data_IF_551436030824
#
_entry.id   IF_551436030824
#
_cell.length_a   1.000
_cell.length_b   1.000
_cell.length_c   1.000
_cell.angle_alpha   90.00
_cell.angle_beta   90.00
_cell.angle_gamma   90.00
#
_symmetry.space_group_name_H-M   'P 1'
#
loop_
_entity.id
_entity.type
_entity.pdbx_description
1 polymer ?
#
# COMPACT_ATOMS: atom_id res chain seq x y z
N UNK A 1 -11.79 -31.70 -18.03
CA UNK A 1 -11.61 -30.81 -16.79
C UNK A 1 -10.40 -31.12 -16.17
N UNK A 2 -9.53 -30.41 -16.08
CA UNK A 2 -8.43 -30.45 -15.32
C UNK A 2 -8.01 -29.39 -14.77
N UNK A 3 -7.49 -29.47 -13.36
CA UNK A 3 -7.35 -28.74 -12.26
C UNK A 3 -6.06 -28.05 -12.54
N UNK A 4 -6.03 -26.29 -12.43
CA UNK A 4 -5.01 -25.81 -12.59
C UNK A 4 -4.31 -25.93 -10.99
N UNK A 5 -3.57 -26.18 -10.58
CA UNK A 5 -2.87 -26.08 -8.78
C UNK A 5 -2.06 -24.95 -9.09
N UNK A 6 -2.90 -23.53 -8.70
CA UNK A 6 -1.67 -22.65 -8.39
C UNK A 6 -0.98 -22.82 -6.91
N UNK A 7 0.36 -23.41 -7.10
CA UNK A 7 1.39 -23.35 -6.17
C UNK A 7 1.62 -22.16 -5.68
N UNK A 8 1.37 -21.66 -4.62
CA UNK A 8 2.11 -20.46 -3.89
C UNK A 8 3.30 -20.53 -3.17
N UNK A 9 4.13 -20.32 -3.78
CA UNK A 9 5.78 -20.48 -3.10
C UNK A 9 5.99 -19.66 -2.07
N UNK A 10 5.92 -20.33 -1.11
CA UNK A 10 6.10 -19.30 0.59
C UNK A 10 7.37 -18.68 0.29
N UNK A 11 8.10 -17.05 0.40
CA UNK A 11 8.98 -16.56 0.64
C UNK A 11 9.78 -17.07 1.86
N UNK A 12 10.55 -17.88 2.25
CA UNK A 12 11.01 -18.41 3.70
C UNK A 12 12.09 -17.15 3.70
N UNK A 13 11.98 -16.16 4.92
CA UNK A 13 13.08 -15.41 5.38
C UNK A 13 14.11 -16.67 5.61
N UNK A 14 15.23 -16.77 5.28
CA UNK A 14 16.47 -17.69 6.11
C UNK A 14 17.30 -17.06 7.02
N UNK A 15 17.39 -18.25 8.29
CA UNK A 15 17.97 -17.83 9.33
C UNK A 15 19.42 -16.96 9.00
N UNK A 16 19.78 -15.92 9.38
CA UNK A 16 21.62 -15.81 9.18
C UNK A 16 22.25 -16.36 10.88
N UNK A 17 23.06 -17.23 10.67
CA UNK A 17 23.98 -17.81 11.16
C UNK A 17 25.32 -17.50 10.84
N UNK A 18 26.07 -16.58 11.57
CA UNK A 18 27.57 -16.76 11.44
C UNK A 18 27.85 -16.89 13.20
N UNK A 19 29.09 -17.78 13.20
CA UNK A 19 29.60 -18.19 14.12
C UNK A 19 31.23 -17.09 14.11
N UNK A 20 31.90 -16.86 14.84
CA UNK A 20 32.75 -16.35 15.44
C UNK A 20 32.63 -16.04 16.63
N UNK A 21 33.24 -16.35 17.89
CA UNK A 21 34.60 -16.53 18.03
C UNK A 21 35.34 -15.79 19.18
N UNK A 22 35.56 -17.30 20.74
CA UNK A 22 35.75 -16.70 21.67
C UNK A 22 37.21 -16.09 21.76
N UNK A 23 37.57 -15.51 22.12
CA UNK A 23 39.59 -14.57 22.62
C UNK A 23 38.84 -13.50 23.56
N UNK A 24 39.22 -13.79 24.90
CA UNK A 24 39.50 -12.97 26.04
C UNK A 24 40.91 -12.06 25.41
N UNK A 25 41.58 -10.98 26.02
CA UNK A 25 42.11 -10.60 26.34
C UNK A 25 42.26 -8.96 26.86
N UNK A 26 41.95 -8.60 28.07
CA UNK A 26 42.82 -7.32 28.36
C UNK A 26 42.96 -6.09 27.59
N UNK A 27 42.09 -4.85 27.77
CA UNK A 27 42.53 -3.55 27.99
C UNK A 27 43.20 -2.43 27.18
N UNK A 28 42.09 -1.55 26.61
CA UNK A 28 42.17 -0.70 27.00
C UNK A 28 40.96 0.28 26.69
N UNK A 29 40.66 1.13 27.35
CA UNK A 29 38.67 1.71 27.73
C UNK A 29 39.01 2.78 26.36
N UNK A 30 38.40 2.39 25.10
CA UNK A 30 38.04 3.10 24.37
C UNK A 30 36.61 3.57 24.60
N UNK A 31 36.50 5.11 24.84
CA UNK A 31 35.11 5.69 25.03
C UNK A 31 34.91 5.89 23.58
N UNK A 32 34.02 4.70 22.53
CA UNK A 32 33.16 4.72 21.81
C UNK A 32 32.22 5.90 22.19
N UNK A 33 32.88 7.23 21.87
CA UNK A 33 31.49 8.15 21.55
C UNK A 33 30.50 7.60 20.60
N UNK A 34 29.37 7.26 21.37
CA UNK A 34 27.99 6.87 20.46
C UNK A 34 27.42 8.51 20.02
N UNK A 35 27.71 8.37 18.87
CA UNK A 35 26.65 9.66 18.49
C UNK A 35 25.20 9.59 18.40
N UNK A 36 24.53 9.99 18.60
CA UNK A 36 23.02 9.98 18.77
C UNK A 36 22.76 9.30 17.70
N UNK A 37 22.35 8.15 17.62
CA UNK A 37 21.44 7.52 15.89
C UNK A 37 20.41 9.04 16.30
N UNK A 38 20.89 10.41 15.21
CA UNK A 38 19.40 11.44 14.69
C UNK A 38 18.82 10.04 13.79
N UNK A 39 17.48 10.20 14.76
CA UNK A 39 16.26 9.65 14.14
C UNK A 39 15.96 10.44 12.60
N UNK A 40 15.97 9.92 11.66
CA UNK A 40 15.26 10.31 10.97
C UNK A 40 13.88 10.34 11.29
N UNK A 41 13.97 11.53 11.21
CA UNK A 41 12.10 12.57 11.70
C UNK A 41 11.74 11.31 10.42
N UNK A 42 10.86 10.46 10.46
CA UNK A 42 10.04 9.69 9.58
C UNK A 42 9.01 10.89 9.57
N UNK A 43 8.73 11.26 8.02
CA UNK A 43 7.57 12.57 8.24
C UNK A 43 6.23 12.11 8.41
N UNK A 44 5.41 13.17 8.51
CA UNK A 44 4.23 13.13 9.25
C UNK A 44 3.27 12.01 7.86
N UNK A 45 2.60 10.86 8.66
CA UNK A 45 1.91 10.46 7.33
C UNK A 45 0.78 11.17 6.99
N UNK A 46 0.15 11.40 6.05
CA UNK A 46 -0.24 11.98 5.28
C UNK A 46 -1.38 11.09 4.17
N UNK A 47 -2.57 11.52 3.94
CA UNK A 47 -3.40 10.86 2.98
C UNK A 47 -3.31 10.02 1.29
N UNK A 48 -4.28 9.68 1.14
CA UNK A 48 -3.78 9.01 -0.42
C UNK A 48 -3.21 10.00 -1.23
N UNK A 49 -4.73 11.69 -1.04
CA UNK A 49 -4.37 12.33 -1.88
C UNK A 49 -2.98 13.38 -1.93
N UNK A 50 -2.44 12.90 -1.03
CA UNK A 50 -1.42 14.36 -0.43
C UNK A 50 -0.07 14.03 -1.45
N UNK A 51 0.51 13.05 -2.16
CA UNK A 51 1.23 12.11 -2.88
C UNK A 51 0.75 12.35 -4.26
N UNK A 52 -0.74 12.99 -4.77
CA UNK A 52 -0.94 12.50 -6.06
C UNK A 52 -0.57 13.68 -7.13
N UNK A 53 -0.44 15.23 -6.75
CA UNK A 53 0.22 15.90 -7.91
C UNK A 53 1.39 16.11 -7.99
N UNK A 54 2.24 15.88 -6.80
CA UNK A 54 3.76 15.07 -7.24
C UNK A 54 3.99 14.06 -8.36
N UNK A 55 2.97 12.92 -8.09
CA UNK A 55 3.13 11.81 -9.06
C UNK A 55 2.44 11.96 -10.31
N UNK A 56 1.43 12.67 -10.16
CA UNK A 56 0.99 13.10 -11.36
C UNK A 56 1.92 14.09 -12.76
N UNK A 57 2.61 14.88 -11.91
CA UNK A 57 3.79 16.09 -12.48
C UNK A 57 4.85 15.02 -13.18
N UNK A 58 5.13 14.02 -12.43
CA UNK A 58 6.71 12.81 -12.64
C UNK A 58 6.00 11.89 -14.23
N UNK A 59 4.41 11.63 -13.49
CA UNK A 59 3.76 11.02 -14.54
C UNK A 59 3.72 11.28 -15.95
N UNK A 60 3.26 12.93 -16.21
CA UNK A 60 2.92 13.18 -17.29
C UNK A 60 4.41 14.03 -17.68
N UNK A 61 5.37 13.85 -17.18
CA UNK A 61 7.46 14.55 -17.91
C UNK A 61 7.46 13.01 -17.95
N UNK A 62 7.23 12.15 -17.40
CA UNK A 62 7.63 10.76 -18.52
C UNK A 62 6.62 10.43 -19.59
N UNK A 63 5.56 10.65 -19.38
CA UNK A 63 4.67 10.63 -20.89
C UNK A 63 3.41 11.19 -20.89
N UNK A 64 3.42 12.35 -21.71
CA UNK A 64 2.34 12.93 -21.61
C UNK A 64 0.87 12.29 -21.86
N UNK A 65 0.89 11.32 -22.08
CA UNK A 65 -1.00 10.09 -22.03
C UNK A 65 -0.88 9.10 -20.66
N UNK A 66 0.22 9.48 -19.67
CA UNK A 66 0.02 8.80 -18.58
C UNK A 66 -1.01 9.25 -17.85
N UNK A 67 -1.74 8.08 -17.16
CA UNK A 67 -2.81 7.81 -16.20
C UNK A 67 -3.02 7.02 -15.23
N UNK A 68 -3.68 7.74 -14.09
CA UNK A 68 -3.10 6.77 -12.74
C UNK A 68 -4.90 5.86 -12.60
N UNK A 69 -4.11 4.40 -12.62
CA UNK A 69 -4.72 3.69 -12.69
C UNK A 69 -4.98 3.18 -11.31
N UNK A 70 -4.03 3.50 -10.24
CA UNK A 70 -4.24 2.67 -9.12
C UNK A 70 -3.31 3.46 -8.30
N UNK A 71 -3.70 3.32 -6.50
CA UNK A 71 -3.43 3.54 -5.93
C UNK A 71 -3.13 2.61 -4.35
N UNK A 72 -1.82 2.46 -3.77
CA UNK A 72 -2.04 1.97 -2.31
C UNK A 72 -1.35 2.31 -1.22
N UNK A 73 -1.57 2.22 -0.50
CA UNK A 73 0.04 2.52 0.81
C UNK A 73 0.93 1.66 0.87
N UNK A 74 2.10 1.84 0.62
CA UNK A 74 3.21 1.29 0.54
C UNK A 74 4.19 0.81 2.25
N UNK A 75 3.47 1.39 3.22
CA UNK A 75 3.63 1.64 4.51
C UNK A 75 2.64 1.29 5.17
N UNK A 76 2.38 1.03 6.74
CA UNK A 76 1.51 1.14 7.42
C UNK A 76 0.71 2.07 7.58
N UNK A 77 -0.84 1.54 7.76
CA UNK A 77 -2.29 2.75 8.10
C UNK A 77 -2.24 3.36 9.15
N UNK A 78 -1.96 4.64 9.91
CA UNK A 78 -2.63 5.10 10.85
C UNK A 78 -4.06 5.01 11.24
N UNK A 79 -4.28 5.22 12.49
CA UNK A 79 -5.93 5.23 12.47
C UNK A 79 -6.38 6.77 11.84
N UNK A 80 -5.75 7.41 10.95
CA UNK A 80 -6.78 8.04 10.71
C UNK A 80 -6.63 7.78 9.18
N UNK A 81 -5.94 6.91 8.30
CA UNK A 81 -6.47 6.71 7.34
C UNK A 81 -4.91 7.37 6.69
N UNK A 82 -4.45 7.75 6.87
CA UNK A 82 -3.00 8.24 6.83
C UNK A 82 -1.98 7.15 6.67
N UNK A 83 -0.88 7.28 5.67
CA UNK A 83 0.31 6.56 5.80
C UNK A 83 1.45 7.23 5.59
N UNK A 84 2.36 6.65 5.87
CA UNK A 84 4.20 7.50 5.76
C UNK A 84 4.47 7.60 4.04
N UNK A 85 4.06 6.08 3.01
CA UNK A 85 4.17 6.76 1.97
C UNK A 85 3.12 5.89 0.96
N UNK A 86 3.19 6.43 -0.03
CA UNK A 86 2.08 6.09 -0.85
C UNK A 86 2.67 5.52 -2.48
N UNK A 87 2.04 4.38 -2.94
CA UNK A 87 2.48 3.87 -4.06
C UNK A 87 1.03 4.28 -5.19
N UNK A 88 1.65 5.10 -6.35
CA UNK A 88 1.07 5.42 -7.45
C UNK A 88 1.24 4.96 -8.52
N UNK A 89 0.34 4.01 -9.36
CA UNK A 89 0.71 3.22 -10.67
C UNK A 89 0.25 4.16 -11.93
N UNK A 90 0.65 4.25 -13.22
CA UNK A 90 0.28 4.85 -14.20
C UNK A 90 0.40 4.20 -15.18
N UNK A 91 -0.49 4.87 -16.46
CA UNK A 91 -0.19 3.40 -17.62
C UNK A 91 -0.13 4.75 -18.79
N UNK A 92 1.16 4.71 -19.47
CA UNK A 92 0.92 5.37 -20.74
C UNK A 92 0.95 4.02 -21.79
N UNK A 93 -0.48 4.48 -22.27
CA UNK A 93 -1.05 3.88 -23.40
C UNK A 93 0.48 4.10 -24.87
N UNK A 94 0.78 4.96 -25.10
CA UNK A 94 1.62 5.31 -26.31
C UNK A 94 2.65 4.71 -26.20
N UNK A 95 3.63 4.18 -24.97
CA UNK A 95 4.44 3.47 -24.49
C UNK A 95 4.07 1.99 -23.75
N UNK A 96 3.17 1.75 -23.85
CA UNK A 96 2.92 0.20 -23.89
C UNK A 96 3.25 -0.06 -22.28
N UNK A 97 3.58 0.72 -21.72
CA UNK A 97 4.72 0.83 -20.20
C UNK A 97 3.06 1.13 -19.15
N UNK A 98 3.55 0.44 -17.84
CA UNK A 98 3.17 1.27 -16.31
C UNK A 98 4.61 1.42 -15.55
N UNK A 99 4.73 2.91 -15.01
CA UNK A 99 5.09 2.91 -14.03
C UNK A 99 4.42 3.36 -12.70
N UNK A 100 5.44 2.86 -11.52
CA UNK A 100 4.73 2.76 -10.34
C UNK A 100 5.16 4.58 -9.44
N UNK A 101 5.09 5.27 -8.93
CA UNK A 101 5.52 6.52 -8.60
C UNK A 101 5.51 6.14 -6.88
N UNK A 102 5.93 5.83 -5.93
CA UNK A 102 6.40 5.86 -4.17
C UNK A 102 6.48 7.42 -3.86
N UNK A 103 5.43 7.94 -3.25
CA UNK A 103 5.77 9.44 -2.85
C UNK A 103 5.87 8.94 -0.99
N UNK A 104 7.29 9.44 -0.55
CA UNK A 104 7.61 9.37 1.20
C UNK A 104 7.63 11.33 0.82
N UNK A 105 7.31 11.75 2.33
CA UNK A 105 8.00 13.31 3.11
C UNK A 105 8.12 14.22 1.64
N UNK A 106 6.70 14.17 0.70
CA UNK A 106 7.02 15.18 -0.41
C UNK A 106 7.99 15.12 -1.62
N UNK A 107 8.48 13.79 -1.62
CA UNK A 107 9.68 13.11 -2.90
C UNK A 107 9.11 12.05 -3.32
N UNK A 108 9.61 11.91 -4.21
CA UNK A 108 9.61 10.61 -5.12
C UNK A 108 10.88 9.64 -4.26
N UNK A 109 10.21 8.50 -3.52
CA UNK A 109 11.60 7.65 -3.60
C UNK A 109 12.02 7.13 -4.72
N UNK A 110 10.87 5.88 -4.88
CA UNK A 110 10.63 5.19 -6.08
C UNK A 110 10.56 5.89 -7.36
N UNK A 111 10.73 5.53 -8.67
CA UNK A 111 10.14 5.61 -9.98
C UNK A 111 10.30 4.43 -10.76
N UNK A 112 9.83 3.25 -10.89
CA UNK A 112 10.11 2.01 -11.39
C UNK A 112 9.45 1.67 -12.58
N UNK A 113 9.84 1.39 -14.07
CA UNK A 113 8.69 0.56 -14.46
C UNK A 113 8.48 -0.62 -14.26
N UNK A 114 7.33 -1.30 -14.96
CA UNK A 114 6.64 -2.29 -13.97
C UNK A 114 6.81 -3.37 -15.64
N UNK A 115 7.37 -4.32 -15.19
CA UNK A 115 7.49 -5.47 -16.20
C UNK A 115 6.16 -6.28 -16.54
N UNK A 116 5.24 -6.32 -15.85
CA UNK A 116 3.68 -7.15 -15.84
C UNK A 116 2.52 -5.74 -16.64
N UNK A 117 1.98 -6.52 -17.43
CA UNK A 117 1.07 -5.84 -17.98
C UNK A 117 -0.13 -5.84 -16.90
N UNK A 118 -1.20 -5.37 -16.66
CA UNK A 118 -2.02 -5.12 -15.61
C UNK A 118 -3.67 -4.27 -16.64
N UNK A 119 -4.29 -4.59 -17.32
CA UNK A 119 -5.56 -3.69 -17.90
C UNK A 119 -6.14 -3.45 -16.88
N UNK A 120 -6.49 -2.38 -16.67
CA UNK A 120 -7.34 -1.29 -16.00
C UNK A 120 -7.42 -0.25 -16.27
N UNK A 121 -8.42 0.75 -16.52
CA UNK A 121 -9.09 1.47 -16.64
C UNK A 121 -8.67 2.76 -15.52
N UNK A 122 -8.73 3.96 -16.15
CA UNK A 122 -7.45 5.15 -15.69
C UNK A 122 -9.17 5.30 -14.79
N UNK A 123 -8.44 5.09 -12.78
CA UNK A 123 -8.79 5.54 -12.19
C UNK A 123 -9.73 7.01 -12.63
N UNK A 124 -11.24 7.47 -12.18
CA UNK A 124 -12.00 8.60 -11.81
C UNK A 124 -11.10 9.88 -11.63
N UNK A 125 -11.44 11.02 -12.06
CA UNK A 125 -10.25 12.50 -11.58
C UNK A 125 -10.97 12.71 -9.93
N UNK A 126 -12.16 11.98 -9.99
CA UNK A 126 -12.72 12.26 -8.75
C UNK A 126 -12.90 11.42 -7.60
N UNK A 127 -12.68 11.30 -6.38
CA UNK A 127 -12.93 10.55 -5.70
C UNK A 127 -12.71 10.66 -3.91
N UNK A 128 -13.25 9.79 -3.25
CA UNK A 128 -13.36 10.32 -1.24
C UNK A 128 -11.94 9.89 -1.21
N UNK A 129 -11.21 10.34 -0.61
CA UNK A 129 -9.33 10.28 -0.07
C UNK A 129 -9.69 9.32 0.95
N UNK A 130 -8.35 8.45 1.38
CA UNK A 130 -8.18 7.58 2.15
C UNK A 130 -8.76 7.96 3.38
N UNK A 131 -8.64 8.74 4.15
CA UNK A 131 -9.08 9.21 5.52
C UNK A 131 -10.56 8.72 5.43
N UNK A 132 -11.53 9.32 4.15
CA UNK A 132 -12.86 9.25 4.25
C UNK A 132 -13.13 7.67 3.90
N UNK A 133 -12.52 6.95 3.32
CA UNK A 133 -12.71 5.60 2.84
C UNK A 133 -12.36 4.70 4.37
N UNK A 134 -11.50 5.21 4.80
CA UNK A 134 -10.84 4.32 6.16
C UNK A 134 -12.62 4.89 7.51
N UNK A 135 -12.25 5.87 7.53
CA UNK A 135 -13.22 5.99 8.61
C UNK A 135 -14.72 5.25 8.28
N UNK A 136 -15.51 5.09 7.25
CA UNK A 136 -16.49 4.68 6.47
C UNK A 136 -16.36 2.90 6.81
N UNK A 137 -15.22 1.95 6.29
CA UNK A 137 -14.81 0.69 6.74
C UNK A 137 -14.77 0.49 8.32
N UNK A 138 -13.90 1.84 8.94
CA UNK A 138 -14.14 1.31 10.59
C UNK A 138 -15.30 1.41 11.22
N UNK A 139 -16.06 2.45 10.59
CA UNK A 139 -17.72 2.68 11.25
C UNK A 139 -18.81 1.14 10.99
N UNK A 140 -18.44 0.50 9.63
CA UNK A 140 -19.28 -0.24 9.45
C UNK A 140 -18.98 -1.86 9.90
N UNK A 141 -17.46 -2.42 9.87
CA UNK A 141 -16.51 -3.37 10.15
C UNK A 141 -15.17 -3.28 10.72
N UNK A 142 -14.61 -2.58 10.17
CA UNK A 142 -12.98 -2.04 11.07
C UNK A 142 -13.00 -2.44 12.49
N UNK A 143 -13.69 -1.52 13.09
CA UNK A 143 -13.74 -1.55 14.70
C UNK A 143 -14.05 -2.76 15.29
N UNK A 144 -15.30 -3.44 15.02
CA UNK A 144 -15.67 -4.64 15.39
C UNK A 144 -14.62 -5.78 15.29
N UNK A 145 -13.98 -5.58 14.05
CA UNK A 145 -12.66 -6.61 13.78
C UNK A 145 -11.52 -6.64 14.39
N UNK A 146 -11.27 -5.45 14.63
CA UNK A 146 -9.64 -5.22 15.37
C UNK A 146 -10.04 -5.57 16.91
N UNK A 147 -11.55 -5.48 17.79
CA UNK A 147 -11.61 -5.16 19.04
C UNK A 147 -11.86 -6.89 19.11
N UNK A 148 -12.56 -7.88 18.43
CA UNK A 148 -13.03 -9.37 18.61
C UNK A 148 -11.93 -9.89 18.48
N UNK A 149 -10.71 -9.57 16.94
CA UNK A 149 -9.64 -10.52 16.46
C UNK A 149 -8.54 -9.60 16.46
N UNK A 150 -8.01 -8.66 17.56
CA UNK A 150 -6.82 -8.03 17.50
C UNK A 150 -6.29 -7.72 16.48
N UNK A 151 -7.02 -7.91 14.81
CA UNK A 151 -6.60 -7.28 14.10
C UNK A 151 -5.96 -5.77 13.94
N UNK A 152 -5.39 -5.74 12.61
CA UNK A 152 -5.05 -4.37 12.32
C UNK A 152 -5.89 -4.32 10.61
N UNK A 153 -5.67 -3.16 10.24
CA UNK A 153 -5.71 -2.36 8.72
C UNK A 153 -3.97 -2.86 7.92
N UNK A 154 -4.35 -3.52 6.82
CA UNK A 154 -3.02 -3.95 6.86
C UNK A 154 -2.40 -2.98 5.26
N UNK A 155 -4.08 -3.06 4.49
CA UNK A 155 -3.75 -2.51 3.09
C UNK A 155 -4.86 -1.45 3.16
N UNK A 156 -4.88 -0.36 2.22
CA UNK A 156 -5.85 0.51 1.06
C UNK A 156 -5.67 0.85 -0.15
N UNK A 157 -6.32 -0.02 -1.00
CA UNK A 157 -6.16 0.39 -2.46
C UNK A 157 -7.23 1.03 -3.17
N UNK A 158 -6.76 1.45 -3.98
CA UNK A 158 -7.69 2.53 -4.72
C UNK A 158 -8.15 1.25 -6.14
N UNK A 159 -9.15 0.87 -6.49
CA UNK A 159 -9.13 0.54 -7.96
C UNK A 159 -10.29 0.50 -8.42
N UNK A 160 -10.16 0.49 -9.87
CA UNK A 160 -11.13 0.72 -10.91
C UNK A 160 -11.54 -0.60 -11.83
N UNK A 161 -12.61 -1.37 -11.76
CA UNK A 161 -12.97 -2.46 -12.26
C UNK A 161 -12.85 -3.85 -11.99
N UNK A 162 -11.59 -4.14 -11.23
CA UNK A 162 -11.20 -5.88 -10.94
C UNK A 162 -11.91 -6.16 -9.79
N UNK A 163 -12.30 -5.57 -8.99
CA UNK A 163 -13.13 -5.65 -7.73
C UNK A 163 -15.13 -6.03 -8.45
N UNK A 164 -15.38 -5.47 -9.24
CA UNK A 164 -16.88 -5.37 -10.21
C UNK A 164 -16.89 -6.31 -11.69
N UNK A 165 -17.00 -7.49 -11.49
CA UNK A 165 -17.19 -8.09 -13.13
C UNK A 165 -18.56 -7.53 -13.92
N UNK A 166 -19.69 -6.87 -13.32
CA UNK A 166 -20.38 -6.67 -14.00
C UNK A 166 -20.41 -4.78 -13.76
N UNK A 167 -19.75 -3.94 -13.42
CA UNK A 167 -19.44 -2.95 -12.98
C UNK A 167 -18.10 -2.51 -13.57
N UNK A 168 -17.46 -2.73 -14.40
CA UNK A 168 -16.22 -2.25 -14.99
C UNK A 168 -15.76 -0.87 -14.52
N UNK A 169 -16.64 -0.51 -14.84
CA UNK A 169 -16.42 1.47 -14.33
C UNK A 169 -15.97 2.16 -13.13
N UNK A 170 -16.79 0.94 -12.42
CA UNK A 170 -16.94 1.23 -10.69
C UNK A 170 -15.40 1.57 -9.75
N UNK A 171 -15.19 2.62 -9.54
CA UNK A 171 -13.63 2.88 -8.98
C UNK A 171 -14.13 2.03 -7.13
N UNK A 172 -13.47 1.58 -6.97
CA UNK A 172 -13.47 1.38 -5.15
C UNK A 172 -12.24 1.29 -4.25
N UNK A 173 -12.45 2.06 -3.08
CA UNK A 173 -11.12 1.30 -2.05
C UNK A 173 -11.51 -0.18 -1.58
N UNK A 174 -10.56 -0.82 -1.31
CA UNK A 174 -10.41 -1.88 -0.86
C UNK A 174 -9.41 -2.13 0.66
N UNK A 175 -10.04 -2.19 1.67
CA UNK A 175 -9.64 -2.22 2.77
C UNK A 175 -9.27 -3.99 3.53
N UNK A 176 -8.25 -4.04 3.93
CA UNK A 176 -7.94 -5.26 4.15
C UNK A 176 -7.58 -5.27 5.55
N UNK A 177 -8.27 -5.97 6.18
CA UNK A 177 -7.76 -6.00 7.67
C UNK A 177 -6.93 -7.52 7.97
N UNK A 178 -6.11 -7.66 8.65
CA UNK A 178 -5.16 -9.05 8.93
C UNK A 178 -5.60 -9.38 10.38
N UNK A 179 -5.72 -10.59 11.00
CA UNK A 179 -5.32 -11.00 12.26
C UNK A 179 -4.75 -11.89 12.18
N UNK A 180 -3.69 -12.81 13.05
CA UNK A 180 -3.59 -13.82 13.46
C UNK A 180 -4.45 -15.50 14.26
N UNK A 181 -5.53 -14.17 14.54
CA UNK A 181 -6.08 -15.48 15.22
C UNK A 181 -7.13 -15.49 14.09
N UNK A 182 -7.66 -15.02 13.53
CA UNK A 182 -8.69 -15.09 12.41
C UNK A 182 -8.44 -14.64 11.11
N UNK A 183 -9.61 -15.45 9.65
CA UNK A 183 -9.23 -15.00 8.70
C UNK A 183 -9.42 -13.47 8.59
N UNK A 184 -8.70 -12.98 6.95
CA UNK A 184 -8.33 -11.74 6.59
C UNK A 184 -9.99 -10.87 6.20
N UNK A 185 -10.14 -9.69 7.15
CA UNK A 185 -11.74 -9.13 6.69
C UNK A 185 -11.51 -8.19 5.28
N UNK A 186 -12.40 -8.05 4.32
CA UNK A 186 -12.59 -7.38 3.35
C UNK A 186 -13.31 -6.18 3.46
N UNK A 187 -13.57 -5.00 3.18
CA UNK A 187 -14.34 -3.60 3.21
C UNK A 187 -14.35 -3.28 1.91
N UNK A 188 -15.30 -2.96 1.10
CA UNK A 188 -14.95 -2.43 -0.48
C UNK A 188 -15.99 -1.51 -0.37
N UNK A 189 -15.59 0.23 -0.27
CA UNK A 189 -16.23 1.46 -0.14
C UNK A 189 -15.74 2.01 -1.70
N UNK A 190 -17.25 2.34 -2.24
CA UNK A 190 -17.64 3.27 -3.18
C UNK A 190 -16.49 4.32 -3.33
N UNK A 191 -15.54 4.28 -4.51
CA UNK A 191 -14.81 5.88 -4.39
C UNK A 191 -15.73 6.56 -4.71
N UNK A 192 -16.77 6.98 -5.31
CA UNK A 192 -17.25 8.16 -5.51
C UNK A 192 -18.46 8.64 -4.41
N UNK A 193 -19.22 7.90 -3.76
CA UNK A 193 -20.27 7.88 -2.82
C UNK A 193 -19.47 7.79 -1.32
N UNK A 194 -18.51 6.95 -0.89
CA UNK A 194 -18.30 6.37 0.42
C UNK A 194 -19.19 5.47 0.95
N UNK A 195 -20.08 4.30 0.25
CA UNK A 195 -20.88 3.74 0.31
C UNK A 195 -20.02 2.11 0.63
N UNK A 196 -20.73 1.33 1.77
CA UNK A 196 -20.07 0.34 2.01
C UNK A 196 -20.57 -0.65 0.04
N UNK A 197 -19.94 -1.31 -0.50
CA UNK A 197 -20.46 -1.81 -1.47
C UNK A 197 -20.45 -3.32 -0.83
N UNK A 198 -19.87 -3.93 -0.32
CA UNK A 198 -19.28 -5.36 0.03
C UNK A 198 -18.00 -5.58 1.01
N UNK A 199 -18.47 -6.50 1.99
CA UNK A 199 -17.73 -7.11 2.98
C UNK A 199 -17.46 -8.54 2.99
N UNK A 200 -16.95 -9.36 3.43
CA UNK A 200 -16.41 -10.68 2.99
C UNK A 200 -14.95 -11.33 4.25
N UNK A 201 -14.85 -12.36 4.86
CA UNK A 201 -14.13 -12.85 5.24
C UNK A 201 -13.45 -13.87 4.08
N UNK A 202 -11.95 -13.66 4.08
CA UNK A 202 -10.81 -14.43 3.32
C UNK A 202 -10.93 -15.92 4.29
#
# INVERSE_FOLDING_TARGET
>A
MTGMQMTMRRFRRGPRRARYGLWAMAGLGMFVLQAPECAEAGGAPFSARGGIELAQAAALAWAEDARLIYVENDEPVDAGGNAERWGYLYLSPSRDKYRVYSIENGKIEVATDLGFIFDAPALPETWIDSEQAFLKAEKDAGIDFRAKHAGALESMMLVRGVLHHDEPNKATWALVYSSESSPSLFVLVDASSGDIVKKWRG
#
